data_IF_934096640164
#
_entry.id   IF_934096640164
#
_cell.length_a   1.000
_cell.length_b   1.000
_cell.length_c   1.000
_cell.angle_alpha   90.00
_cell.angle_beta   90.00
_cell.angle_gamma   90.00
#
_symmetry.space_group_name_H-M   'P 1'
#
loop_
_entity.id
_entity.type
_entity.pdbx_description
1 polymer ?
#
# COMPACT_ATOMS: atom_id res chain seq x y z
N UNK A 1 -19.22 -24.07 -0.31
CA UNK A 1 -19.43 -24.75 -1.94
C UNK A 1 -19.44 -25.85 -1.90
N UNK A 2 -19.94 -26.75 -3.72
CA UNK A 2 -19.48 -27.82 -3.41
C UNK A 2 -18.06 -27.92 -4.66
N UNK A 3 -17.37 -27.00 -5.10
CA UNK A 3 -16.04 -26.84 -6.21
C UNK A 3 -16.19 -26.23 -7.08
N UNK A 4 -15.29 -26.00 -7.68
CA UNK A 4 -15.21 -25.23 -9.02
C UNK A 4 -15.56 -25.91 -10.14
N UNK A 5 -15.89 -25.54 -10.86
CA UNK A 5 -16.93 -26.17 -12.05
C UNK A 5 -15.76 -26.67 -13.06
N UNK A 6 -16.05 -28.21 -13.10
CA UNK A 6 -14.84 -28.97 -14.32
C UNK A 6 -13.49 -28.63 -14.17
N UNK A 7 -13.11 -28.26 -12.60
CA UNK A 7 -11.81 -28.02 -12.20
C UNK A 7 -11.73 -28.78 -10.92
N UNK A 8 -11.16 -30.07 -10.49
CA UNK A 8 -11.23 -30.77 -9.34
C UNK A 8 -10.03 -30.24 -8.75
N UNK A 9 -8.52 -29.87 -9.07
CA UNK A 9 -7.61 -29.47 -8.96
C UNK A 9 -7.38 -28.55 -8.17
N UNK A 10 -8.20 -27.26 -8.52
CA UNK A 10 -8.32 -25.87 -7.80
C UNK A 10 -9.69 -26.33 -6.83
N UNK A 11 -10.44 -27.59 -6.88
CA UNK A 11 -11.29 -27.56 -5.73
C UNK A 11 -10.73 -28.36 -4.80
N UNK A 12 -9.83 -29.11 -4.63
CA UNK A 12 -9.08 -29.41 -3.97
C UNK A 12 -8.32 -28.61 -3.03
N UNK A 13 -7.26 -27.68 -3.57
CA UNK A 13 -6.65 -26.73 -3.32
C UNK A 13 -7.34 -25.67 -2.45
N UNK A 14 -8.34 -25.90 -2.61
CA UNK A 14 -9.99 -24.49 -2.36
C UNK A 14 -10.11 -24.97 -1.46
N UNK A 15 -10.18 -26.61 -1.13
CA UNK A 15 -11.32 -27.23 0.31
C UNK A 15 -10.43 -28.30 0.51
N UNK A 16 -10.37 -28.26 1.27
CA UNK A 16 -9.37 -29.75 2.60
C UNK A 16 -10.32 -30.87 2.45
N UNK A 17 -9.98 -32.01 3.20
CA UNK A 17 -10.43 -33.12 3.29
C UNK A 17 -11.46 -32.98 4.60
N UNK A 18 -11.45 -32.17 5.32
CA UNK A 18 -12.60 -31.92 6.37
C UNK A 18 -13.64 -30.76 6.07
N UNK A 19 -13.19 -30.42 4.77
CA UNK A 19 -14.52 -29.69 4.22
C UNK A 19 -14.03 -27.94 4.34
N UNK A 20 -13.20 -27.80 4.79
CA UNK A 20 -12.69 -25.54 5.06
C UNK A 20 -12.28 -25.31 4.20
N UNK A 21 -12.63 -24.73 3.63
CA UNK A 21 -12.70 -23.40 2.54
C UNK A 21 -11.37 -22.60 2.85
N UNK A 22 -10.52 -22.39 2.17
CA UNK A 22 -9.17 -22.05 2.23
C UNK A 22 -9.49 -20.42 1.51
N UNK A 23 -10.31 -19.65 1.73
CA UNK A 23 -10.62 -18.32 1.17
C UNK A 23 -9.56 -17.45 0.76
N UNK A 24 -7.95 -17.68 0.86
CA UNK A 24 -6.76 -17.06 0.79
C UNK A 24 -6.92 -14.93 1.68
N UNK A 25 -8.23 -14.81 2.30
CA UNK A 25 -7.77 -13.86 3.23
C UNK A 25 -7.19 -14.25 4.71
N UNK A 26 -6.70 -12.86 4.68
CA UNK A 26 -5.71 -12.87 6.08
C UNK A 26 -6.83 -11.61 6.93
N UNK A 27 -6.68 -12.46 8.37
CA UNK A 27 -7.63 -11.27 9.21
C UNK A 27 -7.61 -11.63 10.64
N UNK A 28 -8.10 -11.41 11.73
CA UNK A 28 -7.80 -11.39 12.74
C UNK A 28 -9.08 -11.34 13.53
N UNK A 29 -9.25 -12.06 14.60
CA UNK A 29 -10.38 -11.43 15.92
C UNK A 29 -10.23 -10.50 16.77
N UNK A 30 -10.85 -9.77 17.10
CA UNK A 30 -10.85 -8.55 18.19
C UNK A 30 -11.31 -9.67 19.65
N UNK A 31 -10.90 -8.57 20.75
CA UNK A 31 -11.72 -9.72 22.08
C UNK A 31 -12.58 -9.87 22.49
N UNK A 32 -13.81 -8.93 21.23
CA UNK A 32 -15.20 -9.17 21.16
C UNK A 32 -16.10 -10.12 20.18
N UNK A 33 -14.59 -10.63 19.48
CA UNK A 33 -14.70 -12.02 18.52
C UNK A 33 -15.38 -11.65 17.12
N UNK A 34 -15.12 -10.12 17.07
CA UNK A 34 -15.58 -9.15 15.35
C UNK A 34 -14.26 -9.99 14.40
N UNK A 35 -14.80 -10.46 13.12
CA UNK A 35 -13.49 -10.57 12.38
C UNK A 35 -12.81 -9.29 11.46
N UNK A 36 -11.83 -9.37 11.83
CA UNK A 36 -11.08 -8.06 10.91
C UNK A 36 -10.53 -8.93 9.47
N UNK A 37 -10.70 -8.62 8.28
CA UNK A 37 -10.35 -8.88 7.39
C UNK A 37 -8.87 -7.89 7.08
N UNK A 38 -7.79 -8.15 6.73
CA UNK A 38 -6.38 -7.17 6.82
C UNK A 38 -5.89 -7.17 5.59
N UNK A 39 -5.78 -8.15 4.31
CA UNK A 39 -5.36 -8.39 3.58
C UNK A 39 -5.54 -9.43 2.67
N UNK A 40 -4.64 -9.80 1.64
CA UNK A 40 -5.07 -11.28 1.03
C UNK A 40 -3.74 -12.12 1.00
N UNK A 41 -3.74 -13.28 1.10
CA UNK A 41 -2.52 -14.33 1.03
C UNK A 41 -1.82 -13.69 0.61
N UNK A 42 -2.10 -13.60 -1.05
CA UNK A 42 -1.39 -13.34 -2.41
C UNK A 42 -0.64 -11.83 -2.40
N UNK A 43 -1.56 -10.85 -0.91
CA UNK A 43 -0.56 -9.41 -1.52
C UNK A 43 0.24 -9.53 -0.40
N UNK A 44 0.71 -10.24 0.51
CA UNK A 44 1.25 -10.34 1.72
C UNK A 44 3.27 -10.61 1.03
N UNK A 45 3.64 -9.28 1.50
CA UNK A 45 5.24 -8.77 0.97
C UNK A 45 5.86 -10.29 1.93
N UNK A 46 6.99 -10.93 1.47
CA UNK A 46 7.82 -11.32 2.20
C UNK A 46 9.17 -11.14 2.03
N UNK A 47 9.77 -10.61 2.96
CA UNK A 47 11.04 -9.67 3.53
C UNK A 47 12.38 -10.78 2.70
N UNK A 48 13.29 -10.30 2.94
CA UNK A 48 14.39 -11.58 2.42
C UNK A 48 14.93 -11.85 3.84
N UNK A 49 14.24 -11.32 5.06
CA UNK A 49 14.90 -11.81 6.26
C UNK A 49 13.36 -12.89 6.89
N UNK A 50 12.37 -13.24 6.14
CA UNK A 50 11.24 -14.29 6.08
C UNK A 50 9.93 -13.59 6.84
N UNK A 51 10.24 -11.67 7.06
CA UNK A 51 9.12 -11.12 8.08
C UNK A 51 8.08 -11.06 6.84
N UNK A 52 7.09 -11.51 7.05
CA UNK A 52 5.65 -11.29 6.70
C UNK A 52 5.29 -9.80 6.97
N UNK A 53 4.42 -8.85 5.91
CA UNK A 53 4.04 -7.85 6.01
C UNK A 53 2.99 -7.46 5.12
N UNK A 54 1.84 -7.12 5.49
CA UNK A 54 0.49 -6.05 4.95
C UNK A 54 0.59 -5.12 4.02
N UNK A 55 0.70 -5.29 2.87
CA UNK A 55 0.80 -3.47 2.41
C UNK A 55 -0.36 -2.58 2.55
N UNK A 56 -1.47 -3.29 2.49
CA UNK A 56 -2.45 -2.83 2.24
C UNK A 56 -3.12 -1.97 3.81
N UNK A 57 -2.41 -2.05 4.69
CA UNK A 57 -3.02 -1.10 6.13
C UNK A 57 -1.44 0.24 6.11
N UNK A 58 -0.58 0.32 5.98
CA UNK A 58 -0.06 1.01 5.47
C UNK A 58 -0.50 1.99 3.84
N UNK A 59 -0.82 1.64 2.88
CA UNK A 59 -1.00 1.99 2.06
C UNK A 59 -2.34 2.93 2.41
N UNK A 60 -2.79 2.20 2.87
CA UNK A 60 -4.28 3.18 2.98
C UNK A 60 -4.37 4.29 4.45
N UNK A 61 -2.91 4.00 5.76
CA UNK A 61 -3.00 4.69 6.45
C UNK A 61 -2.53 6.12 5.71
N UNK A 62 -1.29 5.97 4.68
CA UNK A 62 -0.57 6.93 3.84
C UNK A 62 -1.98 7.93 2.89
N UNK A 63 -2.55 7.45 2.21
CA UNK A 63 -3.47 7.88 1.69
C UNK A 63 -4.66 8.77 2.84
N UNK A 64 -4.71 8.11 3.82
CA UNK A 64 -5.63 9.90 4.81
C UNK A 64 -4.52 10.98 5.15
N UNK A 65 -3.24 11.13 4.89
CA UNK A 65 -2.43 12.31 4.68
C UNK A 65 -3.16 13.07 3.39
N UNK A 66 -3.40 14.83 4.04
CA UNK A 66 -4.11 15.80 2.78
C UNK A 66 -2.95 15.56 1.89
N UNK A 67 -1.87 15.00 1.79
CA UNK A 67 -0.60 14.90 0.61
C UNK A 67 -0.30 13.91 0.03
N UNK A 68 -0.69 12.65 0.24
CA UNK A 68 -0.71 11.49 -0.17
C UNK A 68 -1.81 11.76 -0.85
N UNK A 69 -2.05 11.16 -2.27
CA UNK A 69 -2.80 10.72 -2.79
C UNK A 69 -3.30 9.23 -3.35
N UNK A 70 -1.73 8.95 -3.57
CA UNK A 70 -1.93 7.60 -3.89
C UNK A 70 -0.87 6.65 -3.51
N UNK A 71 -0.44 5.48 -2.88
CA UNK A 71 0.76 5.19 -2.38
C UNK A 71 0.76 3.38 -2.64
N UNK A 72 2.18 3.01 -2.75
CA UNK A 72 2.33 1.63 -3.30
C UNK A 72 3.72 1.11 -2.60
N UNK A 73 3.30 0.15 -1.77
CA UNK A 73 4.08 -0.48 -0.50
C UNK A 73 5.11 -1.89 -1.89
N UNK A 74 6.73 -1.63 -1.03
CA UNK A 74 7.05 -2.48 -2.32
C UNK A 74 8.52 -2.95 -0.77
N UNK A 75 8.54 -4.35 -0.98
CA UNK A 75 9.25 -5.05 -0.31
C UNK A 75 9.53 -6.58 -0.62
N UNK A 76 8.89 -7.15 -0.93
CA UNK A 76 8.85 -8.34 -1.50
C UNK A 76 10.75 -8.98 -2.27
N UNK A 77 10.99 -9.96 -1.42
CA UNK A 77 12.25 -10.32 -1.49
C UNK A 77 13.59 -9.08 -0.77
N UNK A 78 12.91 -8.44 -0.78
CA UNK A 78 13.82 -6.94 -0.48
C UNK A 78 14.07 -6.85 1.40
N UNK A 79 15.44 -5.92 1.80
CA UNK A 79 15.87 -6.08 3.02
C UNK A 79 15.44 -5.20 3.92
N UNK A 80 14.35 -4.41 2.87
CA UNK A 80 13.49 -3.02 3.89
C UNK A 80 12.37 -3.28 3.22
N UNK A 81 11.41 -2.55 3.20
CA UNK A 81 9.88 -1.69 2.55
C UNK A 81 10.39 -0.40 2.53
N UNK A 82 9.79 -0.23 0.72
CA UNK A 82 9.70 0.92 0.73
C UNK A 82 8.45 1.13 -0.19
N UNK A 83 8.31 2.74 -0.54
CA UNK A 83 7.17 3.20 -1.16
C UNK A 83 7.42 3.88 -2.45
N UNK A 84 6.30 3.60 -3.59
CA UNK A 84 5.92 4.82 -4.38
C UNK A 84 5.18 5.74 -3.38
N UNK A 85 5.02 6.85 -4.26
CA UNK A 85 3.91 7.88 -3.41
C UNK A 85 3.79 8.89 -4.69
N UNK A 86 2.49 8.68 -5.14
CA UNK A 86 2.25 10.00 -6.05
C UNK A 86 1.61 11.09 -4.83
N UNK A 87 1.93 12.27 -5.09
CA UNK A 87 1.27 13.20 -3.88
C UNK A 87 0.38 13.72 -4.14
N UNK A 88 -0.81 14.77 -3.49
CA UNK A 88 -1.63 15.46 -3.65
C UNK A 88 -1.20 16.53 -4.54
N UNK A 89 -0.98 16.64 -5.49
CA UNK A 89 -0.45 17.80 -6.77
C UNK A 89 -1.15 19.13 -6.28
N UNK A 90 -2.61 19.46 -5.79
CA UNK A 90 -3.39 20.16 -4.90
C UNK A 90 -3.06 20.82 -4.39
N UNK A 91 -2.53 20.05 -3.26
CA UNK A 91 -2.21 19.84 -2.06
C UNK A 91 -0.52 20.51 -1.64
N UNK A 92 -0.08 20.12 -2.31
CA UNK A 92 1.57 20.73 -3.01
C UNK A 92 1.61 21.77 -3.58
N UNK A 93 1.23 22.19 -4.60
CA UNK A 93 0.87 23.26 -5.04
C UNK A 93 0.39 24.67 -4.08
N UNK A 94 -0.09 24.41 -3.26
CA UNK A 94 -0.82 25.48 -2.30
C UNK A 94 0.21 25.37 -1.30
N UNK A 95 0.82 24.38 -0.81
CA UNK A 95 1.88 24.35 0.21
C UNK A 95 3.33 25.39 -0.32
N UNK A 96 3.72 24.99 -1.91
CA UNK A 96 4.51 25.66 -2.22
C UNK A 96 3.99 27.07 -2.58
N UNK A 97 3.04 27.54 -3.09
CA UNK A 97 2.56 28.93 -3.35
C UNK A 97 2.54 29.72 -1.58
N UNK A 98 2.17 28.96 -0.87
CA UNK A 98 1.95 29.72 0.71
C UNK A 98 3.54 30.25 0.89
N UNK A 99 4.58 29.78 0.63
CA UNK A 99 5.75 30.05 0.61
C UNK A 99 6.42 30.80 -0.45
N UNK A 100 5.21 31.31 -1.43
CA UNK A 100 6.09 32.71 -2.41
C UNK A 100 6.83 31.73 -3.56
N UNK A 101 6.70 30.82 -3.92
CA UNK A 101 7.11 29.53 -4.70
C UNK A 101 6.34 28.96 -5.89
N UNK A 102 4.88 29.83 -6.38
CA UNK A 102 4.00 28.56 -6.68
C UNK A 102 4.46 28.16 -8.43
N UNK A 103 4.10 26.99 -8.01
CA UNK A 103 4.38 25.84 -9.71
C UNK A 103 2.99 24.87 -9.75
N UNK A 104 2.79 24.71 -10.79
CA UNK A 104 1.87 23.71 -11.32
C UNK A 104 2.59 22.81 -12.20
N UNK A 105 3.50 22.46 -12.02
CA UNK A 105 4.50 21.36 -12.88
C UNK A 105 4.68 20.01 -11.88
N UNK A 106 4.33 19.18 -11.79
CA UNK A 106 4.04 17.74 -11.11
C UNK A 106 5.83 17.58 -10.95
N UNK A 107 6.88 17.57 -12.04
CA UNK A 107 7.94 17.03 -11.92
C UNK A 107 8.69 18.37 -10.94
N UNK A 108 8.87 19.31 -11.10
CA UNK A 108 9.43 20.38 -10.13
C UNK A 108 9.05 20.15 -8.71
N UNK A 109 7.37 19.93 -8.53
CA UNK A 109 7.30 20.08 -7.25
C UNK A 109 7.82 18.18 -6.75
N UNK A 110 7.81 17.00 -7.39
CA UNK A 110 8.65 15.92 -6.78
C UNK A 110 9.67 16.48 -6.74
N UNK A 111 10.99 17.07 -7.66
CA UNK A 111 12.06 16.97 -7.00
C UNK A 111 12.70 18.26 -6.05
N UNK A 112 11.55 19.18 -5.58
CA UNK A 112 11.59 20.26 -4.30
C UNK A 112 11.99 19.51 -3.37
N UNK A 113 12.94 19.86 -2.90
CA UNK A 113 13.76 19.13 -1.17
C UNK A 113 12.62 19.53 0.11
N UNK A 114 11.59 20.81 -0.18
CA UNK A 114 10.54 20.73 1.09
C UNK A 114 9.32 20.51 0.69
N UNK A 115 9.27 19.71 -0.74
CA UNK A 115 8.18 19.07 -0.86
C UNK A 115 8.73 17.62 0.14
N UNK A 116 9.96 16.86 -0.51
CA UNK A 116 10.08 15.89 -0.12
C UNK A 116 10.33 15.68 1.18
N UNK A 117 10.66 16.99 2.21
CA UNK A 117 10.85 16.72 3.51
C UNK A 117 9.46 16.55 3.72
N UNK A 118 8.89 17.21 3.76
CA UNK A 118 7.00 17.40 3.88
C UNK A 118 6.50 16.15 3.90
N UNK A 119 6.89 15.39 2.51
CA UNK A 119 6.59 13.77 2.75
C UNK A 119 6.72 13.11 3.70
N UNK A 120 8.29 12.92 4.02
CA UNK A 120 9.32 12.06 4.92
C UNK A 120 8.38 12.18 6.28
N UNK A 121 8.23 13.52 6.49
CA UNK A 121 7.87 13.73 7.84
C UNK A 121 6.12 12.87 7.71
N UNK A 122 5.42 13.16 6.61
CA UNK A 122 4.08 12.78 6.98
C UNK A 122 4.59 11.18 7.15
N UNK A 123 5.11 10.46 6.12
CA UNK A 123 5.42 8.70 6.64
C UNK A 123 5.87 8.64 7.57
N UNK A 124 7.24 9.25 8.40
CA UNK A 124 7.56 8.96 9.42
C UNK A 124 6.67 8.93 10.43
N UNK A 125 5.72 9.81 10.73
CA UNK A 125 4.32 10.02 11.36
C UNK A 125 3.77 9.08 11.40
N UNK A 126 3.02 8.94 10.44
CA UNK A 126 2.12 7.68 9.83
C UNK A 126 2.91 6.10 10.13
N UNK A 127 4.47 6.20 9.90
CA UNK A 127 4.77 4.57 10.27
C UNK A 127 4.87 4.67 11.71
N UNK A 128 4.84 5.47 12.59
CA UNK A 128 5.11 5.07 14.16
C UNK A 128 4.03 3.98 14.44
N UNK A 129 2.93 3.79 14.16
CA UNK A 129 1.98 2.82 14.49
C UNK A 129 2.19 1.47 14.06
N UNK A 130 3.32 1.31 13.17
CA UNK A 130 3.35 -0.11 12.69
C UNK A 130 4.91 -0.43 13.24
N UNK A 131 4.74 -1.48 13.34
CA UNK A 131 6.68 -2.44 14.07
C UNK A 131 7.38 -1.78 13.42
N UNK A 132 8.51 -2.01 13.52
CA UNK A 132 10.01 -1.52 13.13
C UNK A 132 10.13 -2.16 11.65
N UNK A 133 10.03 -3.28 11.72
CA UNK A 133 10.17 -4.06 10.33
C UNK A 133 8.98 -4.01 9.24
N UNK A 134 8.06 -3.01 9.45
CA UNK A 134 6.95 -3.17 8.39
C UNK A 134 7.28 -1.67 7.72
N UNK A 135 8.18 -0.82 8.68
CA UNK A 135 7.78 0.73 8.37
C UNK A 135 8.76 0.56 7.11
N UNK A 136 8.05 1.58 6.13
CA UNK A 136 8.74 2.33 4.94
C UNK A 136 9.85 3.27 5.48
N UNK A 137 11.30 2.88 4.49
CA UNK A 137 12.56 3.65 5.26
C UNK A 137 12.85 4.18 4.19
N UNK A 138 12.60 3.73 2.98
CA UNK A 138 12.98 4.71 1.70
C UNK A 138 11.28 5.07 0.62
N UNK A 139 11.26 5.91 0.19
CA UNK A 139 10.22 5.92 -0.71
C UNK A 139 10.61 7.22 -1.89
N UNK A 140 9.65 6.94 -3.37
CA UNK A 140 9.79 7.82 -4.23
C UNK A 140 8.91 8.15 -4.84
N UNK A 141 9.00 9.79 -5.37
CA UNK A 141 7.21 10.59 -5.29
C UNK A 141 7.67 10.13 -6.82
N UNK A 142 6.35 10.25 -7.73
CA UNK A 142 5.88 9.93 -8.70
C UNK A 142 4.98 10.88 -9.18
N UNK A 143 5.13 11.91 -10.28
CA UNK A 143 4.95 12.93 -11.28
C UNK A 143 3.31 12.47 -11.70
N UNK A 144 2.79 11.75 -11.70
CA UNK A 144 1.37 11.09 -12.15
C UNK A 144 0.77 9.75 -11.39
N UNK A 145 -0.42 9.97 -11.39
CA UNK A 145 -1.62 9.09 -11.08
C UNK A 145 -0.90 8.05 -11.51
N UNK A 146 -1.42 6.45 -11.16
CA UNK A 146 -1.26 5.50 -11.61
C UNK A 146 -2.67 5.21 -11.89
N UNK A 147 -2.44 4.56 -13.20
CA UNK A 147 -4.44 4.59 -13.66
C UNK A 147 -3.87 2.83 -14.41
N UNK A 148 -5.10 2.51 -15.04
CA UNK A 148 -5.58 0.98 -15.83
C UNK A 148 -5.41 1.24 -16.69
N UNK A 149 -5.36 2.37 -17.46
CA UNK A 149 -5.03 2.69 -18.85
C UNK A 149 -3.39 2.40 -19.08
N UNK A 150 -2.59 2.41 -17.70
CA UNK A 150 -1.14 2.66 -18.07
C UNK A 150 -1.00 0.70 -17.59
N UNK A 151 -1.99 0.40 -17.36
CA UNK A 151 -1.75 -1.10 -16.75
C UNK A 151 -1.19 -1.31 -15.58
N UNK A 152 -0.86 -0.09 -14.68
CA UNK A 152 -0.67 0.36 -13.06
C UNK A 152 -1.62 -0.42 -12.54
N UNK A 153 -3.04 -0.20 -12.87
CA UNK A 153 -4.26 -0.70 -11.81
C UNK A 153 -5.20 -1.75 -12.37
N UNK A 154 -5.29 -2.58 -11.71
CA UNK A 154 -6.41 -3.63 -12.10
C UNK A 154 -8.04 -2.73 -12.47
N UNK A 155 -8.63 -2.94 -12.65
CA UNK A 155 -10.33 -2.47 -12.90
C UNK A 155 -10.59 -2.44 -11.80
N UNK A 156 -10.54 -2.85 -10.87
CA UNK A 156 -10.68 -3.28 -9.36
C UNK A 156 -9.68 -1.94 -8.60
N UNK A 157 -9.41 -1.06 -8.89
CA UNK A 157 -8.10 0.13 -8.65
C UNK A 157 -6.74 -0.85 -7.17
N UNK A 158 -6.19 -1.93 -8.16
CA UNK A 158 -5.54 -2.27 -6.81
C UNK A 158 -4.12 -2.84 -8.23
#
# INVERSE_FOLDING_TARGET
MTGYFNNDEATHEAIDSDGWFYTGDIGHLDDEGYLFITDRKKNILVTSAGKNVAPAPMENAMVNSPYIEQSVVIGDNRNFISALIVPSFEAIEKFLSDQGRPTSDNVLMIEDSDVISLIQKEVDSIMEQFSHYERVKEFALINRLFTIDNGELTPTLK
#
